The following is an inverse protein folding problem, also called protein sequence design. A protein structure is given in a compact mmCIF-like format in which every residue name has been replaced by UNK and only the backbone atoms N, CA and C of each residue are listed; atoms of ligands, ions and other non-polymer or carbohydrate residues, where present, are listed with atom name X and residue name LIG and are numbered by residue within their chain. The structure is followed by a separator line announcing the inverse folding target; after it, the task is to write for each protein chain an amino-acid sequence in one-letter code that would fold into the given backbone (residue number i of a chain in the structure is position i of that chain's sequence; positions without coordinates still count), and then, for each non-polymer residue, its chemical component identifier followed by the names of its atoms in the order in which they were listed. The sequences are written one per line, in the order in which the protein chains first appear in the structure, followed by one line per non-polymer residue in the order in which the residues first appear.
data_IF_711410876758
#
_entry.id   IF_711410876758
#
_cell.length_a   1.000
_cell.length_b   1.000
_cell.length_c   1.000
_cell.angle_alpha   90.00
_cell.angle_beta   90.00
_cell.angle_gamma   90.00
#
_symmetry.space_group_name_H-M   'P 1'
#
loop_
_entity.id
_entity.type
_entity.pdbx_description
1 polymer ?
#
# COMPACT_ATOMS: atom_id res chain seq x y z
N UNK A 1 -13.45 -20.89 -4.90
CA UNK A 1 -12.11 -20.50 -4.84
C UNK A 1 -12.14 -18.53 -4.08
N UNK A 2 -11.86 -18.86 -2.97
CA UNK A 2 -11.82 -17.64 -2.64
C UNK A 2 -10.84 -16.46 -2.62
N UNK A 3 -11.86 -15.31 -3.83
CA UNK A 3 -10.53 -14.60 -3.38
C UNK A 3 -10.19 -13.96 -2.49
N UNK A 4 -8.82 -14.39 -2.37
CA UNK A 4 -8.50 -13.43 -1.09
C UNK A 4 -8.02 -12.42 -1.47
N UNK A 5 -8.93 -11.29 -0.95
CA UNK A 5 -8.60 -9.81 -1.37
C UNK A 5 -7.21 -9.96 -0.64
N UNK A 6 -6.97 -8.34 -1.28
CA UNK A 6 -5.38 -8.00 -1.12
C UNK A 6 -5.63 -7.75 0.78
N UNK A 7 -4.26 -8.01 1.45
CA UNK A 7 -4.20 -7.70 2.45
C UNK A 7 -3.16 -6.44 2.93
N UNK A 8 -3.55 -6.35 4.36
CA UNK A 8 -2.74 -5.20 5.11
C UNK A 8 -1.10 -5.42 4.84
N UNK A 9 -0.95 -6.62 4.71
CA UNK A 9 0.79 -6.72 5.09
C UNK A 9 1.38 -6.40 3.43
N UNK A 10 0.48 -6.53 2.54
CA UNK A 10 0.83 -6.62 0.92
C UNK A 10 0.96 -5.32 0.64
N UNK A 11 -0.01 -4.42 0.96
CA UNK A 11 0.04 -2.97 0.66
C UNK A 11 1.13 -2.36 1.45
N UNK A 12 1.40 -2.97 2.95
CA UNK A 12 2.51 -1.89 3.72
C UNK A 12 3.94 -2.34 3.14
N UNK A 13 3.76 -4.04 2.83
CA UNK A 13 5.27 -4.11 2.29
C UNK A 13 5.89 -3.60 0.74
N UNK A 14 4.57 -2.94 -0.22
CA UNK A 14 4.81 -2.55 -0.86
C UNK A 14 4.72 -1.00 -1.06
N UNK A 15 4.44 -0.68 -0.10
CA UNK A 15 4.47 1.02 0.53
C UNK A 15 5.54 1.33 1.06
N UNK A 16 5.92 0.39 1.87
CA UNK A 16 7.56 0.61 2.12
C UNK A 16 8.56 0.33 1.18
N UNK A 17 8.44 -0.35 0.51
CA UNK A 17 9.62 -0.53 -0.69
C UNK A 17 9.87 0.99 -1.08
N UNK A 18 8.05 1.43 -1.99
CA UNK A 18 8.02 2.90 -2.22
C UNK A 18 9.20 3.53 -1.89
N UNK A 19 8.89 3.95 0.19
CA UNK A 19 8.77 5.09 0.55
C UNK A 19 10.67 4.79 0.57
N UNK A 20 10.94 3.73 0.87
CA UNK A 20 12.46 3.61 0.99
C UNK A 20 12.91 3.87 -0.11
N UNK A 21 12.45 3.73 -1.53
CA UNK A 21 12.84 4.27 -2.88
C UNK A 21 12.83 5.91 -2.73
N UNK A 22 12.18 6.40 -1.80
CA UNK A 22 11.82 8.00 -1.86
C UNK A 22 11.02 8.01 -2.72
N UNK A 23 10.62 7.16 -3.18
CA UNK A 23 8.85 7.30 -4.10
C UNK A 23 7.45 8.03 -3.37
N UNK A 24 6.76 8.46 -3.85
CA UNK A 24 5.70 8.68 -2.86
C UNK A 24 4.89 7.24 -3.18
N UNK A 25 4.09 6.13 -1.99
CA UNK A 25 3.34 5.22 -2.34
C UNK A 25 2.07 5.68 -2.15
N UNK A 26 1.71 5.89 -3.49
CA UNK A 26 0.16 6.00 -4.34
C UNK A 26 -0.82 5.06 -4.69
N UNK A 27 -1.76 4.69 -4.25
CA UNK A 27 -2.97 3.74 -4.81
C UNK A 27 -2.33 3.34 -5.76
N UNK A 28 -1.97 4.19 -7.12
CA UNK A 28 -1.60 3.05 -8.03
C UNK A 28 -0.59 2.72 -8.27
N UNK A 29 0.53 3.19 -8.60
CA UNK A 29 1.98 2.49 -7.88
C UNK A 29 1.79 1.18 -7.09
N UNK A 30 0.96 0.99 -5.45
CA UNK A 30 1.08 0.17 -5.23
C UNK A 30 0.01 -0.96 -5.73
N UNK A 31 -1.08 -0.74 -6.31
CA UNK A 31 -1.72 -1.57 -7.46
C UNK A 31 -1.20 -2.33 -8.45
N UNK A 32 -0.24 -1.23 -9.02
CA UNK A 32 0.91 -2.17 -10.20
C UNK A 32 1.90 -2.35 -9.72
N UNK A 33 2.56 -2.47 -8.48
CA UNK A 33 3.53 -3.26 -7.55
C UNK A 33 2.50 -5.01 -7.50
N UNK A 34 1.51 -4.46 -7.27
CA UNK A 34 0.80 -5.78 -6.96
C UNK A 34 -0.13 -6.67 -7.88
N UNK A 35 0.40 -6.46 -8.58
CA UNK A 35 -0.13 -6.92 -10.39
C UNK A 35 -1.92 -6.41 -10.38
N UNK A 36 -2.16 -5.36 -10.21
CA UNK A 36 -3.63 -4.82 -10.50
C UNK A 36 -4.51 -5.45 -9.14
N UNK A 37 -4.36 -6.65 -8.58
CA UNK A 37 -4.94 -7.24 -7.54
C UNK A 37 -5.65 -5.92 -6.53
N UNK A 38 -6.61 -6.34 -6.05
CA UNK A 38 -7.42 -5.99 -5.33
C UNK A 38 -7.93 -4.54 -5.73
N UNK A 39 -9.23 -3.67 -4.97
CA UNK A 39 -9.88 -2.65 -4.94
C UNK A 39 -9.04 -1.41 -4.58
N UNK A 40 -8.77 -0.53 -5.36
CA UNK A 40 -8.82 1.19 -5.35
C UNK A 40 -9.04 1.26 -3.84
N UNK A 41 -10.53 0.88 -3.90
CA UNK A 41 -10.91 1.27 -2.37
C UNK A 41 -10.08 0.54 -0.68
N UNK A 42 -9.65 -0.76 -1.24
CA UNK A 42 -9.24 -1.54 -0.52
C UNK A 42 -7.83 -0.99 -0.09
N UNK A 43 -6.73 -1.43 -1.25
CA UNK A 43 -5.77 -0.60 -1.42
C UNK A 43 -5.54 0.68 -0.76
N UNK A 44 -6.53 1.65 -0.86
CA UNK A 44 -7.05 3.57 -0.09
C UNK A 44 -7.19 3.02 1.42
N UNK A 45 -7.76 2.25 1.62
CA UNK A 45 -8.09 2.07 3.07
C UNK A 45 -6.38 1.06 3.95
N UNK A 46 -5.93 0.22 3.51
CA UNK A 46 -4.36 -0.15 4.11
C UNK A 46 -3.98 1.17 3.81
N UNK A 47 -3.44 1.68 2.82
CA UNK A 47 -2.52 2.72 2.50
C UNK A 47 -2.35 3.53 3.52
N UNK A 48 -3.95 4.24 3.89
CA UNK A 48 -4.13 5.08 5.09
C UNK A 48 -3.90 4.25 6.23
N UNK A 49 -4.33 3.36 6.38
CA UNK A 49 -3.45 2.99 7.90
C UNK A 49 -1.75 2.47 8.00
N UNK A 50 -1.51 2.10 7.43
CA UNK A 50 0.16 2.16 6.93
C UNK A 50 0.73 3.53 7.25
N UNK A 51 -0.15 4.55 6.50
CA UNK A 51 0.82 5.75 6.38
C UNK A 51 0.23 6.27 8.40
N UNK A 52 -0.96 6.06 9.16
CA UNK A 52 -1.25 6.61 10.27
C UNK A 52 -0.71 5.43 11.30
N UNK A 53 0.42 4.24 10.99
CA UNK A 53 0.58 3.35 11.77
C UNK A 53 2.10 3.79 11.71
N UNK A 54 2.23 4.94 10.83
CA UNK A 54 3.88 5.34 10.64
C UNK A 54 3.74 6.83 11.15
N UNK A 55 3.76 7.20 12.28
CA UNK A 55 3.93 8.83 12.54
C UNK A 55 5.23 9.23 11.73
N UNK A 56 4.97 9.48 10.10
CA UNK A 56 5.95 10.11 9.71
C UNK A 56 6.77 11.24 10.31
N UNK A 57 7.68 10.96 10.37
CA UNK A 57 9.05 12.23 10.26
C UNK A 57 9.35 12.64 8.74
N UNK A 58 8.89 13.28 8.27
CA UNK A 58 8.61 14.41 7.51
C UNK A 58 10.04 15.58 8.48
N UNK A 59 10.99 14.89 8.11
CA UNK A 59 12.13 15.87 8.18
C UNK A 59 12.57 16.40 6.63
#
# INVERSE_FOLDING_TARGET
MARQGITFEQVAAVADALAGEGQQPTIRAVREKLGDTGSPNTIHKHLTAWREARPVAAA
#
